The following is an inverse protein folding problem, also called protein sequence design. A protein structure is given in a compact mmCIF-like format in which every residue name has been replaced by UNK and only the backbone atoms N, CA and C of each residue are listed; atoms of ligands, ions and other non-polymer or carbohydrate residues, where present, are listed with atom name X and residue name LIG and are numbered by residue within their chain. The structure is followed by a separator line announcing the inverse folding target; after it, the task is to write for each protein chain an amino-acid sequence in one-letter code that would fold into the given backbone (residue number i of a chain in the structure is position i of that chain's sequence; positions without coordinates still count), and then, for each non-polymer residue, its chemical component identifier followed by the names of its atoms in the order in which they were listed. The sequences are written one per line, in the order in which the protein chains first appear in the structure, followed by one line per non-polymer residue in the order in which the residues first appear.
data_IF_966360135191
#
_entry.id   IF_966360135191
#
_cell.length_a   1.000
_cell.length_b   1.000
_cell.length_c   1.000
_cell.angle_alpha   90.00
_cell.angle_beta   90.00
_cell.angle_gamma   90.00
#
_symmetry.space_group_name_H-M   'P 1'
#
loop_
_entity.id
_entity.type
_entity.pdbx_description
1 polymer ?
#
# COMPACT_ATOMS: atom_id res chain seq x y z
N UNK A 1 -17.66 7.25 17.32
CA UNK A 1 -16.35 7.00 17.15
C UNK A 1 -16.59 7.87 15.94
N UNK A 2 -15.96 8.89 15.58
CA UNK A 2 -16.07 9.57 14.35
C UNK A 2 -15.27 8.69 13.05
N UNK A 3 -15.82 8.53 12.29
CA UNK A 3 -15.52 8.05 10.91
C UNK A 3 -13.57 8.43 10.77
N UNK A 4 -12.83 9.25 11.29
CA UNK A 4 -11.80 9.84 11.33
C UNK A 4 -11.17 8.91 12.44
N UNK A 5 -11.59 8.96 13.02
CA UNK A 5 -10.98 8.35 14.86
C UNK A 5 -10.71 6.44 14.16
N UNK A 6 -12.18 5.91 13.61
CA UNK A 6 -12.10 4.88 13.02
C UNK A 6 -10.84 4.27 11.59
N UNK A 7 -10.42 5.24 10.98
CA UNK A 7 -9.53 4.89 10.39
C UNK A 7 -8.10 5.28 10.65
N UNK A 8 -8.01 6.12 11.90
CA UNK A 8 -7.06 6.33 12.59
C UNK A 8 -6.59 4.93 12.99
N UNK A 9 -7.79 4.27 14.09
CA UNK A 9 -7.14 2.95 14.57
C UNK A 9 -7.25 1.86 13.95
N UNK A 10 -7.50 1.95 12.16
CA UNK A 10 -6.95 0.95 11.51
C UNK A 10 -6.04 1.01 11.27
N UNK A 11 -5.28 2.08 11.25
CA UNK A 11 -4.06 2.52 10.48
C UNK A 11 -3.05 2.31 11.73
N UNK A 12 -3.09 2.60 12.84
CA UNK A 12 -2.21 2.53 13.92
C UNK A 12 -1.91 1.07 14.08
N UNK A 13 -2.90 -0.18 13.57
CA UNK A 13 -2.93 -1.67 13.79
C UNK A 13 -2.19 -1.93 12.45
N UNK A 14 -2.72 -1.70 11.11
CA UNK A 14 -2.01 -2.63 10.17
C UNK A 14 -1.03 -1.97 9.52
N UNK A 15 -0.44 -0.48 9.76
CA UNK A 15 0.23 -0.19 9.13
C UNK A 15 2.06 -1.02 9.30
N UNK A 16 2.01 -1.04 10.78
CA UNK A 16 3.33 -2.13 10.69
C UNK A 16 3.20 -3.66 10.47
N UNK A 17 2.43 -4.26 10.14
CA UNK A 17 1.57 -5.50 9.25
C UNK A 17 2.48 -5.30 8.30
N UNK A 18 1.66 -4.49 7.52
CA UNK A 18 1.48 -4.48 6.35
C UNK A 18 3.26 -3.97 5.58
N UNK A 19 3.69 -2.85 6.78
CA UNK A 19 5.04 -3.03 6.21
C UNK A 19 6.47 -4.06 6.49
N UNK A 20 6.28 -4.58 7.37
CA UNK A 20 6.91 -6.04 7.75
C UNK A 20 6.52 -7.18 6.93
N UNK A 21 5.53 -7.25 6.29
CA UNK A 21 4.98 -7.93 5.61
C UNK A 21 5.92 -8.12 4.17
N UNK A 22 5.17 -6.58 3.52
CA UNK A 22 6.03 -6.35 1.89
C UNK A 22 7.23 -6.47 2.13
N UNK A 23 8.01 -5.56 3.31
CA UNK A 23 10.00 -5.66 3.53
C UNK A 23 10.09 -7.06 3.17
N UNK A 24 9.69 -8.16 4.04
CA UNK A 24 9.93 -9.42 3.41
C UNK A 24 9.53 -10.22 2.34
N UNK A 25 8.86 -9.47 1.49
CA UNK A 25 7.98 -9.98 -0.09
C UNK A 25 8.71 -9.54 -1.06
N UNK A 26 9.38 -7.76 -0.78
CA UNK A 26 9.82 -7.53 -2.24
C UNK A 26 11.45 -7.54 -1.45
N UNK A 27 11.87 -7.89 -0.40
CA UNK A 27 13.42 -7.85 -0.21
C UNK A 27 13.51 -6.33 -0.29
N UNK A 28 13.10 -4.90 0.30
CA UNK A 28 13.15 -3.97 -0.35
C UNK A 28 12.56 -3.19 0.61
N UNK A 29 13.20 -2.48 1.62
CA UNK A 29 12.66 -1.91 2.86
C UNK A 29 11.99 -0.57 1.72
N UNK A 30 12.83 0.04 0.95
CA UNK A 30 12.81 1.64 0.59
C UNK A 30 11.19 1.35 -0.51
N UNK A 31 10.96 0.42 -1.14
CA UNK A 31 9.87 0.21 -1.63
C UNK A 31 9.22 -0.56 -0.83
N UNK A 32 8.95 -1.04 -0.35
CA UNK A 32 8.07 -1.67 0.58
C UNK A 32 7.30 -0.35 1.55
N UNK A 33 8.11 0.36 1.83
CA UNK A 33 7.56 1.84 2.79
C UNK A 33 6.77 2.58 1.53
N UNK A 34 7.16 2.72 0.86
CA UNK A 34 6.48 3.49 -0.26
C UNK A 34 5.31 2.88 -0.77
N UNK A 35 5.13 1.71 -0.51
CA UNK A 35 4.25 0.83 -0.92
C UNK A 35 3.14 1.20 -0.38
N UNK A 36 3.63 1.25 0.97
CA UNK A 36 2.42 1.14 2.08
C UNK A 36 2.06 2.39 2.37
N UNK A 37 2.87 3.33 1.87
CA UNK A 37 2.19 4.85 2.32
C UNK A 37 1.15 5.12 0.68
N UNK A 38 1.87 4.85 -0.18
CA UNK A 38 0.33 5.21 -1.29
C UNK A 38 -0.64 4.28 -1.13
N UNK A 39 -0.68 3.14 -0.61
CA UNK A 39 -1.98 2.48 -0.77
C UNK A 39 -2.65 2.87 1.05
N UNK A 40 -2.08 3.37 2.02
CA UNK A 40 -2.23 4.07 3.05
C UNK A 40 -3.45 5.76 2.90
N UNK A 41 -2.37 6.62 2.02
CA UNK A 41 -3.10 7.73 0.93
C UNK A 41 -4.30 7.41 0.42
N UNK A 42 -4.32 6.20 -0.41
CA UNK A 42 -5.78 5.90 -0.98
C UNK A 42 -6.61 5.01 -0.15
N UNK A 43 -6.42 4.95 1.13
CA UNK A 43 -7.63 4.71 1.98
C UNK A 43 -8.03 6.21 2.92
N UNK A 44 -6.94 6.98 3.11
CA UNK A 44 -7.41 8.21 3.53
C UNK A 44 -8.23 9.07 2.63
N UNK A 45 -8.12 9.01 1.36
CA UNK A 45 -8.83 9.64 0.01
C UNK A 45 -9.88 9.15 0.13
N UNK A 46 -10.46 7.61 0.11
CA UNK A 46 -11.63 7.01 -0.69
C UNK A 46 -12.29 6.54 1.28
N UNK A 47 -11.93 6.36 2.15
CA UNK A 47 -12.72 5.57 3.25
C UNK A 47 -13.99 6.62 4.00
N UNK A 48 -13.36 7.72 3.83
CA UNK A 48 -14.06 9.10 4.48
C UNK A 48 -15.57 8.99 3.41
N UNK A 49 -15.62 8.96 2.38
CA UNK A 49 -16.40 9.22 1.67
C UNK A 49 -17.44 7.63 0.70
N UNK A 50 -16.33 6.64 0.63
CA UNK A 50 -16.93 5.30 0.39
C UNK A 50 -16.50 4.27 1.80
N UNK A 51 -16.66 4.56 3.16
CA UNK A 51 -16.79 3.91 4.10
C UNK A 51 -15.12 3.01 4.17
N UNK A 52 -15.35 2.59 5.65
CA UNK A 52 -13.99 1.65 5.60
C UNK A 52 -14.97 0.20 5.34
N UNK A 53 -13.97 -0.40 4.12
CA UNK A 53 -14.12 -1.57 4.13
C UNK A 53 -14.20 -2.93 4.89
N UNK A 54 -15.02 -4.03 5.06
CA UNK A 54 -15.17 -4.84 5.98
C UNK A 54 -13.78 -5.53 6.50
N UNK A 55 -13.12 -5.38 5.77
CA UNK A 55 -11.55 -6.24 6.08
C UNK A 55 -10.63 -4.94 5.17
N UNK A 56 -10.65 -4.34 5.78
CA UNK A 56 -9.43 -3.12 5.81
C UNK A 56 -7.65 -3.73 5.06
N UNK A 57 -7.03 -5.19 6.27
CA UNK A 57 -6.03 -5.40 6.10
C UNK A 57 -6.16 -6.12 4.17
N UNK A 58 -7.03 -7.25 4.19
CA UNK A 58 -6.95 -7.54 2.87
C UNK A 58 -6.84 -6.09 1.49
N UNK A 59 -7.98 -5.56 2.18
CA UNK A 59 -8.26 -4.34 0.87
C UNK A 59 -6.56 -3.67 0.93
N UNK A 60 -5.71 -3.30 1.84
CA UNK A 60 -4.51 -2.18 1.70
C UNK A 60 -3.27 -3.05 1.46
N UNK A 61 -3.51 -4.40 1.55
CA UNK A 61 -2.77 -5.57 0.89
C UNK A 61 -3.16 -5.78 -0.51
N UNK A 62 -4.13 -5.85 -1.01
CA UNK A 62 -4.65 -5.58 -2.58
C UNK A 62 -3.86 -4.47 -3.25
N UNK A 63 -3.91 -3.10 -2.76
CA UNK A 63 -3.50 -1.62 -3.01
C UNK A 63 -2.11 -1.83 -2.96
N UNK A 64 -1.51 -2.37 -2.26
CA UNK A 64 -0.15 -2.24 -1.74
C UNK A 64 0.72 -2.59 -3.04
N UNK A 65 0.13 -4.41 -3.38
CA UNK A 65 0.57 -5.11 -4.03
C UNK A 65 0.59 -4.89 -5.33
N UNK A 66 -0.36 -4.62 -5.52
CA UNK A 66 -0.82 -4.19 -7.36
C UNK A 66 0.41 -2.43 -7.71
N UNK A 67 0.47 -1.67 -6.43
CA UNK A 67 1.71 -1.10 -6.60
C UNK A 67 2.66 -1.20 -6.89
N UNK A 68 3.49 -2.09 -5.85
CA UNK A 68 4.45 -2.42 -5.83
C UNK A 68 4.54 -3.58 -7.65
N UNK A 69 3.81 -4.36 -8.26
CA UNK A 69 4.11 -4.77 -9.77
C UNK A 69 4.05 -3.68 -10.66
N UNK A 70 3.15 -2.57 -10.37
CA UNK A 70 3.41 -1.67 -11.04
C UNK A 70 4.42 -0.94 -11.36
N UNK A 71 5.34 -0.41 -9.82
CA UNK A 71 6.95 -0.21 -10.06
C UNK A 71 7.77 -1.10 -10.35
N UNK A 72 7.64 -2.41 -10.12
CA UNK A 72 8.32 -3.50 -10.86
C UNK A 72 8.42 -3.60 -12.55
N UNK A 73 7.38 -3.75 -12.99
CA UNK A 73 7.08 -2.95 -14.65
C UNK A 73 7.34 -2.49 -14.91
N UNK A 74 7.37 -0.98 -14.11
CA UNK A 74 7.98 0.26 -14.85
C UNK A 74 9.39 0.26 -14.78
N UNK A 75 10.59 -0.51 -14.14
CA UNK A 75 11.70 -0.77 -13.50
C UNK A 75 11.89 -1.52 -15.13
N UNK A 76 11.42 -2.59 -15.45
CA UNK A 76 11.49 -3.44 -16.45
C UNK A 76 11.38 -2.85 -18.00
N UNK A 77 10.45 -1.77 -18.15
CA UNK A 77 10.04 -1.25 -19.11
C UNK A 77 11.35 -0.12 -19.52
N UNK A 78 11.78 0.59 -18.36
CA UNK A 78 12.99 1.26 -18.49
C UNK A 78 14.05 0.69 -18.59
N UNK A 79 14.24 0.19 -18.18
CA UNK A 79 15.69 -0.91 -18.11
C UNK A 79 15.33 -1.46 -19.76
N UNK A 80 14.50 -1.97 -20.24
CA UNK A 80 14.80 -2.67 -21.51
C UNK A 80 14.20 -1.44 -22.84
N UNK A 81 14.44 -0.18 -22.36
CA UNK A 81 14.18 0.93 -23.01
C UNK A 81 15.91 1.79 -23.31
N UNK A 82 16.90 1.02 -22.07
CA UNK A 82 18.03 2.03 -22.27
C UNK A 82 19.25 0.65 -22.83
N UNK A 83 18.43 -0.75 -23.19
CA UNK A 83 19.41 -1.08 -23.56
C UNK A 83 19.34 -1.51 -25.15
N UNK A 84 18.43 -0.82 -25.85
CA UNK A 84 18.53 -0.17 -27.46
C UNK A 84 18.65 0.91 -27.71
#
# INVERSE_FOLDING_TARGET
MTATAAIEAVWRIEQPKLAARLTRYLRDVGLAEEVVQDAFVLALERWPGEGIPHNPAAWLTRVATNRALDRLRRTVLIDGKHRQ
#
